data_IF_311729287894
#
_entry.id   IF_311729287894
#
_cell.length_a   1.000
_cell.length_b   1.000
_cell.length_c   1.000
_cell.angle_alpha   90.00
_cell.angle_beta   90.00
_cell.angle_gamma   90.00
#
_symmetry.space_group_name_H-M   'P 1'
#
loop_
_entity.id
_entity.type
_entity.pdbx_description
1 polymer ?
#
# COMPACT_ATOMS: atom_id res chain seq x y z
N UNK A 1 -11.13 -3.99 -5.97
CA UNK A 1 -11.61 -4.03 -4.42
C UNK A 1 -12.63 -4.92 -4.50
N UNK A 2 -13.72 -5.53 -4.87
CA UNK A 2 -14.49 -6.27 -4.32
C UNK A 2 -13.69 -7.58 -3.76
N UNK A 3 -12.88 -7.96 -4.18
CA UNK A 3 -11.56 -9.16 -3.84
C UNK A 3 -10.52 -8.54 -2.09
N UNK A 4 -10.67 -7.28 -2.39
CA UNK A 4 -10.26 -6.51 -0.80
C UNK A 4 -11.52 -6.39 -0.22
N UNK A 5 -12.71 -6.37 -0.11
CA UNK A 5 -14.37 -6.20 0.63
C UNK A 5 -14.03 -4.64 0.74
N UNK A 6 -13.49 -3.69 -0.03
CA UNK A 6 -13.72 -1.98 0.03
C UNK A 6 -15.20 -2.14 0.12
N UNK A 7 -15.34 -1.14 1.47
CA UNK A 7 -17.07 -1.09 1.71
C UNK A 7 -16.81 -0.15 2.48
N UNK A 8 -17.42 1.41 2.99
CA UNK A 8 -18.35 2.25 3.94
C UNK A 8 -17.68 1.77 5.03
N UNK A 9 -16.90 2.21 6.24
CA UNK A 9 -16.53 2.54 7.58
C UNK A 9 -15.06 1.97 6.93
N UNK A 10 -14.34 1.40 6.23
CA UNK A 10 -12.96 1.18 6.06
C UNK A 10 -12.32 2.28 5.91
N UNK A 11 -10.86 2.70 6.93
CA UNK A 11 -10.11 3.31 6.62
C UNK A 11 -8.88 3.01 5.82
N UNK A 12 -8.67 3.32 4.64
CA UNK A 12 -7.81 3.31 3.16
C UNK A 12 -6.81 3.57 3.26
N UNK A 13 -5.66 3.26 3.45
CA UNK A 13 -4.45 4.41 2.55
C UNK A 13 -4.22 3.81 1.26
N UNK A 14 -4.00 4.29 0.24
CA UNK A 14 -3.13 4.57 -1.48
C UNK A 14 -2.07 5.05 -0.94
N UNK A 15 -1.48 3.75 -1.21
CA UNK A 15 0.36 4.36 -0.73
C UNK A 15 0.95 4.46 -2.22
N UNK A 16 1.53 5.50 -2.98
CA UNK A 16 2.27 5.50 -4.34
C UNK A 16 0.85 5.85 -5.03
N UNK A 17 0.25 7.08 -4.64
CA UNK A 17 -0.97 7.17 -4.41
C UNK A 17 -0.97 8.22 -6.45
N UNK A 18 0.24 8.50 -6.94
CA UNK A 18 0.13 9.26 -7.82
C UNK A 18 -0.61 10.46 -8.40
N UNK A 19 -1.24 10.15 -9.56
CA UNK A 19 -2.49 11.01 -10.00
C UNK A 19 -3.73 10.89 -9.45
N UNK A 20 -3.75 9.89 -8.19
CA UNK A 20 -5.17 9.33 -7.71
C UNK A 20 -6.18 8.29 -8.75
N UNK A 21 -5.34 7.90 -9.32
CA UNK A 21 -5.83 6.18 -10.49
C UNK A 21 -6.85 5.60 -9.21
N UNK A 22 -6.13 5.38 -7.94
CA UNK A 22 -6.85 4.54 -7.06
C UNK A 22 -7.74 5.50 -6.46
N UNK A 23 -6.78 6.01 -5.49
CA UNK A 23 -7.34 7.16 -4.33
C UNK A 23 -9.10 7.27 -4.50
N UNK A 24 -9.13 8.23 -5.77
CA UNK A 24 -10.61 8.67 -6.85
C UNK A 24 -11.26 7.16 -6.62
N UNK A 25 -11.20 6.10 -6.72
CA UNK A 25 -11.98 5.11 -6.95
C UNK A 25 -12.23 4.58 -5.75
N UNK A 26 -11.29 4.56 -4.94
CA UNK A 26 -11.54 4.31 -3.51
C UNK A 26 -12.89 5.39 -2.78
N UNK A 27 -12.12 6.42 -2.90
CA UNK A 27 -13.29 7.29 -1.95
C UNK A 27 -14.71 7.43 -2.96
N UNK A 28 -14.87 6.92 -3.61
CA UNK A 28 -16.37 6.87 -4.36
C UNK A 28 -16.68 5.23 -3.96
N UNK A 29 -15.89 4.42 -3.94
CA UNK A 29 -17.00 2.97 -3.27
C UNK A 29 -16.66 3.12 -1.75
N UNK A 30 -15.85 3.91 -1.33
CA UNK A 30 -16.36 4.03 0.20
C UNK A 30 -17.68 5.05 0.23
N UNK A 31 -17.94 5.66 -0.09
CA UNK A 31 -19.21 6.76 -0.26
C UNK A 31 -19.03 8.14 0.48
N UNK A 32 -20.29 8.17 1.54
CA UNK A 32 -20.14 9.00 2.31
C UNK A 32 -19.16 8.17 3.70
N UNK A 33 -18.77 10.02 4.08
CA UNK A 33 -17.83 9.52 4.98
C UNK A 33 -16.57 8.76 4.92
N UNK A 34 -16.20 8.17 3.32
CA UNK A 34 -14.62 7.78 3.12
C UNK A 34 -13.55 8.49 3.81
N UNK A 35 -12.98 7.47 4.12
CA UNK A 35 -11.39 7.89 4.62
C UNK A 35 -10.21 7.23 4.22
N UNK A 36 -9.99 8.03 3.09
CA UNK A 36 -8.36 7.23 2.46
C UNK A 36 -7.42 8.65 2.07
N UNK A 37 -6.46 7.67 2.70
CA UNK A 37 -4.95 8.51 3.09
C UNK A 37 -4.37 8.26 1.55
N UNK A 38 -4.32 9.70 0.84
CA UNK A 38 -3.28 9.25 -0.15
C UNK A 38 -2.05 9.43 -0.26
N UNK A 39 -1.02 8.86 -0.03
CA UNK A 39 0.52 9.38 0.41
C UNK A 39 1.45 9.00 -1.14
N UNK A 40 2.10 9.35 -0.89
CA UNK A 40 3.08 9.64 -2.41
C UNK A 40 4.13 10.42 -1.97
N UNK A 41 5.49 10.06 -2.13
CA UNK A 41 7.12 10.85 -1.98
C UNK A 41 7.01 11.96 -2.88
N UNK A 42 6.41 12.18 -3.82
CA UNK A 42 6.40 13.51 -4.42
C UNK A 42 5.33 13.80 -4.76
N UNK A 43 5.63 15.31 -4.06
CA UNK A 43 5.06 16.68 -3.57
C UNK A 43 4.29 16.70 -5.03
N UNK A 44 4.89 16.92 -5.98
CA UNK A 44 4.20 17.33 -7.21
C UNK A 44 2.92 16.42 -7.91
N UNK A 45 2.92 15.20 -7.32
CA UNK A 45 1.84 13.87 -7.64
C UNK A 45 0.48 14.48 -6.97
N UNK A 46 1.26 15.33 -5.45
CA UNK A 46 0.15 15.12 -4.26
C UNK A 46 -0.43 16.43 -4.90
N UNK A 47 -0.32 18.00 -5.10
CA UNK A 47 -0.24 18.74 -5.50
C UNK A 47 -1.24 18.39 -7.09
N UNK A 48 -0.86 17.70 -8.15
CA UNK A 48 -1.75 17.28 -9.08
C UNK A 48 -3.32 16.48 -8.48
N UNK A 49 -3.08 15.73 -7.83
CA UNK A 49 -4.18 15.12 -7.21
C UNK A 49 -5.24 15.98 -5.96
N UNK A 50 -4.58 17.08 -5.59
CA UNK A 50 -5.61 17.92 -4.96
C UNK A 50 -6.11 18.68 -5.73
N UNK A 51 -5.55 18.83 -7.43
CA UNK A 51 -6.37 19.82 -7.90
C UNK A 51 -7.49 19.11 -8.87
N UNK A 52 -7.54 18.09 -8.87
CA UNK A 52 -8.34 16.66 -8.89
C UNK A 52 -9.38 16.53 -8.44
N UNK A 53 -9.03 16.10 -6.78
CA UNK A 53 -10.36 15.85 -6.24
C UNK A 53 -10.85 17.12 -5.81
N UNK A 54 -10.29 18.52 -5.91
CA UNK A 54 -11.16 19.40 -6.16
C UNK A 54 -12.03 19.58 -7.28
N UNK A 55 -11.56 19.60 -8.32
CA UNK A 55 -12.39 19.86 -9.67
C UNK A 55 -13.41 18.39 -9.60
N UNK A 56 -13.47 17.36 -9.51
CA UNK A 56 -14.39 16.29 -9.58
C UNK A 56 -15.19 16.43 -7.92
N UNK A 57 -15.32 17.38 -7.04
CA UNK A 57 -16.16 17.39 -5.74
C UNK A 57 -15.86 15.95 -5.13
N UNK A 58 -14.47 15.00 -5.03
CA UNK A 58 -14.49 14.53 -4.01
C UNK A 58 -13.71 14.78 -2.77
N UNK A 59 -14.80 14.58 -1.65
CA UNK A 59 -14.20 14.03 -0.08
C UNK A 59 -13.55 13.51 -0.10
N UNK A 60 -13.15 13.31 1.72
CA UNK A 60 -12.76 12.43 2.72
C UNK A 60 -11.68 11.99 2.33
N UNK A 61 -10.17 12.37 1.77
CA UNK A 61 -9.60 12.13 1.14
C UNK A 61 -8.22 13.20 1.83
N UNK A 62 -7.42 12.79 2.32
CA UNK A 62 -6.10 13.39 3.26
C UNK A 62 -5.28 12.48 2.36
N UNK A 63 -3.97 14.00 1.35
CA UNK A 63 -3.22 13.60 0.97
C UNK A 63 -1.82 13.77 2.37
N UNK A 64 -1.15 12.74 2.04
CA UNK A 64 0.27 12.88 2.99
C UNK A 64 1.70 12.43 2.16
N UNK A 65 2.74 13.29 2.64
CA UNK A 65 3.35 13.72 1.66
C UNK A 65 4.73 12.67 2.50
N UNK A 66 4.61 11.72 2.09
CA UNK A 66 5.87 10.44 2.68
C UNK A 66 7.41 10.80 2.36
N UNK A 67 8.55 9.70 2.36
CA UNK A 67 9.76 9.66 2.02
C UNK A 67 9.87 8.27 1.72
N UNK A 68 10.91 7.74 0.82
CA UNK A 68 11.31 6.68 0.64
C UNK A 68 10.90 5.83 1.57
N UNK A 69 11.43 6.18 2.76
CA UNK A 69 11.52 5.13 4.25
C UNK A 69 10.45 4.64 4.81
N UNK A 70 9.90 5.62 4.48
CA UNK A 70 8.62 6.51 5.69
C UNK A 70 6.89 6.64 4.90
N UNK A 71 6.38 5.84 5.32
CA UNK A 71 4.73 6.52 4.51
C UNK A 71 4.16 7.71 5.52
N UNK A 72 4.66 7.62 6.69
CA UNK A 72 3.82 9.02 7.71
C UNK A 72 2.47 8.83 7.78
N UNK A 73 1.86 7.83 7.80
CA UNK A 73 0.72 7.65 7.57
C UNK A 73 0.38 7.60 9.52
N UNK A 74 -0.84 7.94 9.82
CA UNK A 74 -1.13 8.28 11.18
C UNK A 74 -1.25 6.83 11.81
N UNK A 75 -0.70 7.10 12.76
CA UNK A 75 -1.07 5.37 13.85
C UNK A 75 -2.21 5.09 13.93
N UNK A 76 -2.15 3.57 13.68
CA UNK A 76 -3.43 2.57 14.35
C UNK A 76 -4.89 3.26 13.41
N UNK A 77 -4.62 3.74 12.55
CA UNK A 77 -5.58 4.54 11.78
C UNK A 77 -6.33 3.74 10.51
N UNK A 78 -5.30 2.78 9.53
CA UNK A 78 -5.25 2.21 8.79
C UNK A 78 -6.21 0.67 8.75
N UNK A 79 -6.94 0.60 8.24
CA UNK A 79 -7.86 -0.91 8.17
C UNK A 79 -7.07 -1.80 6.61
N UNK A 80 -6.58 -1.07 5.27
CA UNK A 80 -6.27 -1.57 4.42
C UNK A 80 -5.46 -0.35 3.61
N UNK A 81 -4.53 -1.00 3.48
CA UNK A 81 -3.32 -0.52 2.29
C UNK A 81 -3.40 -1.07 1.11
N UNK A 82 -3.42 -0.24 0.43
CA UNK A 82 -3.04 -0.59 -1.19
C UNK A 82 -1.81 -0.07 -1.76
N UNK A 83 -0.09 -1.15 -1.83
CA UNK A 83 0.31 -0.64 -3.12
C UNK A 83 0.38 -1.08 -4.63
N UNK A 84 0.12 -0.63 -5.55
CA UNK A 84 -0.40 -0.68 -6.62
C UNK A 84 0.51 -0.61 -7.72
N UNK A 85 1.67 -1.20 -8.27
CA UNK A 85 2.11 -1.00 -9.20
C UNK A 85 3.36 0.23 -8.87
N UNK A 86 3.75 0.28 -7.38
CA UNK A 86 4.87 0.61 -6.61
C UNK A 86 5.76 0.19 -5.70
N UNK A 87 5.52 -0.90 -5.58
CA UNK A 87 6.12 -1.96 -4.32
C UNK A 87 7.75 -2.31 -5.26
N UNK A 88 7.61 -2.37 -6.45
CA UNK A 88 9.37 -2.52 -6.92
C UNK A 88 9.98 -1.14 -6.82
N UNK A 89 9.24 0.00 -6.40
CA UNK A 89 10.09 1.59 -6.59
C UNK A 89 10.75 1.40 -5.57
N UNK A 90 9.92 0.79 -3.92
CA UNK A 90 10.62 1.09 -3.01
C UNK A 90 12.07 0.19 -2.77
N UNK A 91 13.32 1.22 -2.68
CA UNK A 91 14.48 0.61 -2.41
C UNK A 91 14.82 0.04 -1.21
N UNK A 92 14.08 0.37 -0.25
CA UNK A 92 14.38 -0.58 1.23
C UNK A 92 13.04 -1.06 1.74
N UNK A 93 12.31 -1.88 1.02
CA UNK A 93 11.21 -2.27 1.48
C UNK A 93 11.30 -2.95 2.96
N UNK A 94 12.66 -3.35 3.60
CA UNK A 94 12.46 -3.60 5.21
C UNK A 94 12.18 -2.30 5.83
N UNK A 95 12.79 -1.67 6.04
CA UNK A 95 12.37 -0.29 6.57
C UNK A 95 11.29 0.46 6.35
N UNK A 96 10.61 0.66 4.83
CA UNK A 96 9.31 0.72 4.85
C UNK A 96 8.34 0.18 5.27
N UNK A 97 8.15 -1.35 5.62
CA UNK A 97 7.18 -1.89 6.22
C UNK A 97 7.74 -2.08 7.25
N UNK A 98 8.59 -1.85 8.12
CA UNK A 98 8.93 -1.65 9.22
C UNK A 98 8.03 -0.20 10.19
N UNK A 99 7.94 0.87 9.66
CA UNK A 99 8.08 1.67 9.39
C UNK A 99 6.47 2.29 9.08
N UNK A 100 5.50 1.18 8.49
CA UNK A 100 4.36 1.41 7.88
C UNK A 100 3.69 0.53 8.70
N UNK A 101 4.30 -0.30 9.99
CA UNK A 101 3.72 -0.95 10.99
C UNK A 101 2.97 -0.50 11.66
N UNK A 102 3.31 0.71 12.44
CA UNK A 102 2.65 1.66 13.39
C UNK A 102 0.91 1.92 13.07
N UNK A 103 1.01 2.53 11.55
CA UNK A 103 -0.14 3.02 10.92
C UNK A 103 -1.52 2.08 11.21
N UNK A 104 -1.20 0.60 11.01
CA UNK A 104 -2.17 -0.13 10.94
C UNK A 104 -2.35 -0.99 12.04
N UNK A 105 -4.47 -0.40 11.80
CA UNK A 105 -4.83 -1.02 12.82
C UNK A 105 -5.43 -2.56 13.33
N UNK A 106 -5.33 -2.93 14.28
CA UNK A 106 -5.82 -4.57 14.82
C UNK A 106 -6.79 -4.93 13.63
N UNK A 107 -6.58 -6.02 12.89
CA UNK A 107 -7.14 -6.71 11.94
C UNK A 107 -6.93 -6.02 10.66
N UNK A 108 -6.12 -4.95 10.49
CA UNK A 108 -5.82 -4.75 9.14
C UNK A 108 -4.73 -5.40 7.89
N UNK A 109 -5.01 -5.02 6.54
CA UNK A 109 -4.25 -5.73 5.83
C UNK A 109 -3.65 -4.87 5.02
N UNK A 110 -2.64 -5.51 4.11
CA UNK A 110 -1.63 -4.47 3.16
C UNK A 110 -2.05 -5.66 2.24
N UNK A 111 -2.70 -4.90 0.92
CA UNK A 111 -2.85 -5.52 -0.62
C UNK A 111 -1.50 -4.76 -1.38
N UNK A 112 -0.82 -5.92 -1.98
CA UNK A 112 0.02 -5.26 -2.88
C UNK A 112 -0.26 -5.80 -4.11
N UNK A 113 -0.33 -5.56 -5.30
CA UNK A 113 -0.72 -5.30 -6.79
C UNK A 113 0.44 -4.98 -7.48
N UNK A 114 1.32 -6.17 -7.75
CA UNK A 114 2.36 -5.58 -8.93
C UNK A 114 2.59 -6.83 -9.82
N UNK A 115 3.40 -6.62 -11.21
CA UNK A 115 4.08 -7.70 -11.87
C UNK A 115 4.76 -8.56 -12.02
N UNK A 116 4.66 -9.91 -12.29
CA UNK A 116 5.75 -10.95 -11.48
C UNK A 116 6.62 -11.25 -12.93
N UNK A 117 7.52 -9.70 -12.16
CA UNK A 117 8.96 -10.09 -13.42
C UNK A 117 9.83 -9.39 -12.46
N UNK A 118 11.10 -9.01 -12.92
CA UNK A 118 12.42 -8.68 -12.19
C UNK A 118 11.63 -6.90 -11.89
N UNK A 119 12.31 -6.98 -10.64
CA UNK A 119 12.61 -4.90 -10.43
C UNK A 119 12.90 -3.81 -11.26
N UNK A 120 14.09 -4.72 -11.94
CA UNK A 120 14.67 -3.39 -13.29
C UNK A 120 13.45 -3.76 -14.38
N UNK A 121 12.73 -4.74 -14.60
CA UNK A 121 11.64 -4.92 -15.45
C UNK A 121 10.15 -3.93 -14.83
N UNK A 122 9.77 -2.96 -13.88
CA UNK A 122 8.81 -2.77 -12.92
C UNK A 122 7.91 -3.67 -12.87
N UNK A 123 8.60 -4.79 -11.81
CA UNK A 123 7.90 -5.50 -11.19
C UNK A 123 8.52 -5.65 -9.79
N UNK A 124 7.51 -7.31 -9.29
CA UNK A 124 7.93 -7.70 -8.44
C UNK A 124 7.82 -9.32 -8.19
N UNK A 125 9.13 -10.10 -8.16
CA UNK A 125 8.26 -11.59 -8.45
C UNK A 125 7.86 -12.13 -7.13
N UNK A 126 6.44 -12.72 -6.94
CA UNK A 126 5.85 -12.74 -6.01
C UNK A 126 6.87 -13.87 -4.40
N UNK A 127 7.89 -14.55 -5.33
CA UNK A 127 8.92 -15.41 -3.98
C UNK A 127 9.78 -14.43 -3.40
N UNK A 128 10.23 -13.28 -3.97
CA UNK A 128 10.69 -11.98 -3.38
C UNK A 128 10.00 -11.16 -2.44
N UNK A 129 8.61 -10.87 -2.93
CA UNK A 129 7.74 -9.95 -2.36
C UNK A 129 7.29 -10.49 -1.01
N UNK A 130 7.52 -12.34 -0.83
CA UNK A 130 6.86 -13.26 0.11
C UNK A 130 7.94 -13.12 1.17
N UNK A 131 9.03 -12.74 0.73
CA UNK A 131 10.25 -13.19 1.25
C UNK A 131 10.70 -12.09 2.42
N UNK A 132 10.57 -10.83 1.94
CA UNK A 132 10.39 -9.38 1.98
C UNK A 132 9.74 -8.59 3.11
N UNK A 133 8.40 -9.32 3.00
CA UNK A 133 6.92 -9.18 3.69
C UNK A 133 7.57 -9.68 4.97
N UNK A 134 7.55 -11.75 5.07
CA UNK A 134 8.16 -12.10 6.06
C UNK A 134 9.40 -11.52 6.70
N UNK A 135 10.49 -11.02 5.96
CA UNK A 135 11.41 -10.97 6.90
C UNK A 135 10.73 -9.95 8.06
N UNK A 136 10.38 -8.88 7.67
CA UNK A 136 9.63 -7.82 8.98
C UNK A 136 8.11 -8.27 9.70
N UNK A 137 8.12 -9.74 9.60
CA UNK A 137 6.89 -10.32 9.91
C UNK A 137 5.46 -10.56 9.47
N UNK A 138 5.15 -10.05 8.12
CA UNK A 138 4.08 -10.17 7.77
C UNK A 138 3.79 -11.22 7.06
N UNK A 139 2.82 -11.72 7.48
CA UNK A 139 2.14 -13.14 6.69
C UNK A 139 1.31 -13.25 5.50
N UNK A 140 1.86 -13.66 4.56
CA UNK A 140 1.01 -14.12 2.93
C UNK A 140 -0.61 -14.53 3.50
N UNK A 141 -1.67 -14.30 3.09
CA UNK A 141 -2.69 -14.87 3.57
C UNK A 141 -3.58 -14.93 2.32
N UNK A 142 -3.53 -14.54 1.46
CA UNK A 142 -3.64 -14.66 -0.24
C UNK A 142 -3.43 -14.57 -1.17
N UNK A 143 -3.60 -14.98 -2.18
CA UNK A 143 -2.60 -14.48 -3.79
C UNK A 143 -3.63 -14.65 -4.41
N UNK A 144 -3.94 -13.84 -5.65
CA UNK A 144 -4.19 -14.18 -6.86
C UNK A 144 -3.81 -13.81 -8.20
N UNK A 145 -3.70 -14.26 -9.33
CA UNK A 145 -3.32 -14.02 -10.14
C UNK A 145 -4.24 -13.06 -11.21
N UNK A 146 -4.15 -12.26 -11.93
CA UNK A 146 -4.55 -11.12 -12.53
C UNK A 146 -4.31 -11.14 -13.97
N UNK A 147 -4.61 -12.39 -14.53
CA UNK A 147 -5.04 -12.40 -15.66
C UNK A 147 -5.27 -11.86 -16.99
N UNK A 148 -5.24 -11.57 -18.27
CA UNK A 148 -4.04 -12.03 -19.07
C UNK A 148 -2.68 -11.55 -18.47
N UNK A 149 -2.21 -10.51 -17.87
CA UNK A 149 -1.22 -9.90 -17.75
C UNK A 149 -0.39 -10.31 -16.44
N UNK A 150 0.81 -10.58 -16.77
CA UNK A 150 1.80 -11.36 -15.41
C UNK A 150 1.05 -10.50 -14.26
N UNK A 151 0.27 -9.99 -13.93
CA UNK A 151 0.03 -9.40 -12.91
C UNK A 151 -0.57 -10.25 -11.62
N UNK A 152 -0.07 -9.78 -10.80
CA UNK A 152 -1.03 -10.84 -9.39
C UNK A 152 -1.33 -9.33 -8.34
N UNK A 153 -2.48 -10.16 -7.62
CA UNK A 153 -2.80 -9.63 -5.98
C UNK A 153 -2.21 -10.52 -4.86
N UNK A 154 -1.13 -9.53 -4.31
CA UNK A 154 -1.18 -10.25 -2.84
C UNK A 154 -1.69 -9.97 -1.64
N UNK A 155 -2.05 -10.29 -0.61
CA UNK A 155 -2.99 -9.75 0.76
C UNK A 155 -1.89 -10.37 2.01
N UNK A 156 -1.45 -9.60 3.08
CA UNK A 156 -0.67 -9.26 3.76
C UNK A 156 -1.31 -9.20 5.06
N UNK A 157 -1.15 -9.90 6.15
CA UNK A 157 -1.31 -9.47 7.59
C UNK A 157 -0.01 -8.93 8.35
N UNK A 158 -0.15 -7.84 9.05
CA UNK A 158 0.56 -7.86 9.64
C UNK A 158 1.15 -8.19 10.51
N UNK A 159 2.47 -7.94 11.21
CA UNK A 159 2.61 -8.75 12.47
C UNK A 159 1.76 -8.40 14.23
N UNK A 160 1.57 -8.73 15.00
CA UNK A 160 1.66 -8.50 16.33
C UNK A 160 2.56 -7.26 17.02
N UNK A 161 3.61 -7.58 16.97
CA UNK A 161 5.20 -7.28 16.94
C UNK A 161 5.94 -7.50 16.39
N UNK A 162 6.90 -6.32 15.78
CA UNK A 162 7.74 -6.02 14.86
C UNK A 162 8.95 -6.93 15.39
N UNK A 163 9.13 -7.19 14.82
CA UNK A 163 11.02 -8.08 14.83
C UNK A 163 11.92 -7.05 15.42
N UNK A 164 12.78 -7.34 16.17
CA UNK A 164 14.03 -6.53 16.17
C UNK A 164 14.57 -6.27 15.21
N UNK A 165 15.08 -4.52 14.70
CA UNK A 165 15.78 -4.07 13.54
C UNK A 165 16.74 -5.03 12.79
N UNK A 166 17.78 -5.42 14.16
CA UNK A 166 18.81 -6.59 14.09
C UNK A 166 18.56 -7.80 13.47
N UNK A 167 17.09 -8.07 13.57
CA UNK A 167 16.68 -9.84 13.50
C UNK A 167 16.48 -9.54 11.59
N UNK A 168 16.04 -8.68 11.37
CA UNK A 168 15.38 -8.52 9.92
C UNK A 168 16.49 -8.99 9.15
N UNK A 169 16.37 -10.00 8.04
CA UNK A 169 17.67 -10.23 7.44
C UNK A 169 16.80 -10.44 5.59
N UNK A 170 17.92 -9.53 4.72
CA UNK A 170 17.83 -9.25 3.43
C UNK A 170 17.55 -10.62 2.72
N UNK A 171 16.84 -10.38 1.71
CA UNK A 171 16.30 -11.80 0.62
C UNK A 171 17.37 -11.45 -0.45
N UNK A 172 17.33 -12.38 -0.42
CA UNK A 172 18.66 -12.96 -1.89
C UNK A 172 17.85 -12.77 -3.16
N UNK A 173 18.04 -11.32 -4.09
CA UNK A 173 17.76 -11.44 -5.59
C UNK A 173 17.59 -12.75 -6.53
#
# INVERSE_FOLDING_TARGET
MDRLAVKAGLRVADVGAGDGYYTVRLARRLGAGATVYAEDVEARYLERLRARLARDGIAGVTLVHGTAGDPKLPDASIDLVILSHMYHEIENPYEFLFRLRPALAPGARVAIIDLDKPTREHGTPPSLLRCELAAVGYREVDVVSLAPADGYLAVFVPPATLPAPEAIRSCRQ
#
